data_IF_466305883203
#
_entry.id   IF_466305883203
#
_cell.length_a   1.000
_cell.length_b   1.000
_cell.length_c   1.000
_cell.angle_alpha   90.00
_cell.angle_beta   90.00
_cell.angle_gamma   90.00
#
_symmetry.space_group_name_H-M   'P 1'
#
loop_
_entity.id
_entity.type
_entity.pdbx_description
1 polymer ?
#
# COMPACT_ATOMS: atom_id res chain seq x y z
N UNK A 1 2.83 22.00 0.96
CA UNK A 1 2.05 20.69 0.03
C UNK A 1 1.57 19.61 0.98
N UNK A 2 0.19 19.01 1.37
CA UNK A 2 0.39 17.78 1.91
C UNK A 2 -0.22 16.72 0.46
N UNK A 3 0.73 15.91 0.25
CA UNK A 3 0.52 14.83 -0.74
C UNK A 3 -0.87 13.94 -0.45
N UNK A 4 -1.50 13.99 0.04
CA UNK A 4 -2.47 12.93 0.35
C UNK A 4 -3.69 13.31 -0.50
N UNK A 5 -3.87 15.01 -0.53
CA UNK A 5 -5.16 15.50 -1.22
C UNK A 5 -4.42 16.28 -2.48
N UNK A 6 -3.20 16.97 -2.16
CA UNK A 6 -2.97 17.96 -3.59
C UNK A 6 -2.35 17.21 -4.88
N UNK A 7 -2.34 15.58 -4.88
CA UNK A 7 -2.45 14.92 -5.84
C UNK A 7 -3.35 15.03 -7.10
N UNK A 8 -3.25 15.50 -8.54
CA UNK A 8 -4.46 15.95 -9.21
C UNK A 8 -5.33 14.65 -9.45
N UNK A 9 -6.68 14.30 -9.45
CA UNK A 9 -7.34 13.20 -9.35
C UNK A 9 -7.19 12.56 -10.37
N UNK A 10 -6.70 12.61 -11.59
CA UNK A 10 -6.82 11.86 -12.84
C UNK A 10 -5.24 11.41 -13.42
N UNK A 11 -4.37 11.30 -11.49
CA UNK A 11 -3.32 10.73 -11.89
C UNK A 11 -3.83 9.52 -10.46
N UNK A 12 -4.96 9.37 -10.11
CA UNK A 12 -5.22 8.25 -9.01
C UNK A 12 -6.39 7.49 -9.08
N UNK A 13 -6.18 6.81 -10.65
CA UNK A 13 -7.22 5.76 -11.18
C UNK A 13 -7.13 4.50 -10.88
N UNK A 14 -8.37 3.81 -10.76
CA UNK A 14 -8.19 2.01 -10.08
C UNK A 14 -7.35 1.44 -11.13
N UNK A 15 -7.12 1.57 -12.57
CA UNK A 15 -6.17 0.80 -13.63
C UNK A 15 -5.37 1.56 -13.64
N UNK A 16 -3.97 2.47 -12.99
CA UNK A 16 -3.14 3.00 -13.14
C UNK A 16 -3.19 4.47 -12.71
N UNK A 17 -2.07 4.65 -11.50
CA UNK A 17 -2.22 5.27 -9.92
C UNK A 17 -0.87 5.87 -9.53
N UNK A 18 -0.78 6.65 -9.10
CA UNK A 18 0.48 7.32 -8.54
C UNK A 18 0.65 6.48 -7.24
N UNK A 19 1.23 6.35 -6.61
CA UNK A 19 2.03 5.82 -5.12
C UNK A 19 3.14 6.64 -4.95
N UNK A 20 2.95 6.52 -3.63
CA UNK A 20 4.03 7.47 -2.85
C UNK A 20 4.98 6.38 -1.67
N UNK A 21 5.97 7.08 -2.23
CA UNK A 21 6.94 5.91 -1.14
C UNK A 21 7.28 6.55 0.01
N UNK A 22 7.10 5.62 0.98
CA UNK A 22 7.20 5.52 2.50
C UNK A 22 8.32 5.18 2.86
N UNK A 23 8.68 3.65 2.41
CA UNK A 23 9.76 3.30 2.65
C UNK A 23 10.10 1.96 2.06
N UNK A 24 11.52 2.96 1.91
CA UNK A 24 13.11 2.24 1.14
C UNK A 24 12.93 0.18 0.95
N UNK A 25 13.04 -0.47 0.04
CA UNK A 25 13.60 -1.87 0.25
C UNK A 25 14.90 -1.97 0.96
N UNK A 26 14.77 -2.93 1.64
CA UNK A 26 15.88 -2.79 2.61
C UNK A 26 15.97 -2.06 3.36
N UNK A 27 14.94 -0.71 4.05
CA UNK A 27 14.69 -0.25 5.49
C UNK A 27 14.63 -0.97 6.69
N UNK A 28 15.10 -0.79 7.05
CA UNK A 28 14.47 -1.55 8.63
C UNK A 28 14.06 -0.50 9.32
N UNK A 29 13.68 1.07 8.94
CA UNK A 29 13.17 1.70 9.71
C UNK A 29 11.60 1.97 9.57
N UNK A 30 10.59 1.94 9.76
CA UNK A 30 9.14 1.91 9.39
C UNK A 30 8.75 3.44 9.57
N UNK A 31 8.55 4.12 8.26
CA UNK A 31 7.68 5.35 8.56
C UNK A 31 6.25 5.32 8.34
N UNK A 32 5.23 6.11 9.12
CA UNK A 32 3.69 6.34 8.45
C UNK A 32 3.87 7.25 8.09
N UNK A 33 2.36 7.60 7.58
CA UNK A 33 1.93 8.77 7.16
C UNK A 33 0.73 9.77 8.31
N UNK A 34 1.59 10.77 8.36
CA UNK A 34 1.01 11.84 9.22
C UNK A 34 0.03 12.75 8.35
N UNK A 35 -1.91 12.41 8.39
CA UNK A 35 -2.61 13.06 7.50
C UNK A 35 -2.38 14.22 7.91
N UNK A 36 -2.67 15.12 9.48
CA UNK A 36 -2.56 16.32 9.81
C UNK A 36 -1.58 16.77 9.09
N UNK A 37 -0.36 16.51 9.22
CA UNK A 37 1.09 16.98 8.87
C UNK A 37 1.12 16.91 7.14
N UNK A 38 0.55 16.09 6.95
CA UNK A 38 1.02 15.73 5.34
C UNK A 38 2.31 15.31 5.31
N UNK A 39 3.28 14.70 6.19
CA UNK A 39 4.77 14.28 5.85
C UNK A 39 4.67 12.52 6.76
N UNK A 40 5.80 11.97 6.36
CA UNK A 40 6.28 10.95 6.85
C UNK A 40 6.55 11.02 7.66
N UNK A 41 6.14 9.82 8.97
CA UNK A 41 6.64 10.00 10.51
C UNK A 41 7.81 8.89 11.06
N UNK A 42 8.81 8.94 11.30
CA UNK A 42 9.63 7.53 12.13
C UNK A 42 8.14 7.02 12.88
N UNK A 43 8.18 5.78 13.01
CA UNK A 43 7.14 5.14 13.67
C UNK A 43 7.41 4.24 14.65
N UNK A 44 8.50 3.00 13.65
CA UNK A 44 9.78 2.43 14.70
C UNK A 44 10.97 2.32 13.80
N UNK A 45 11.67 1.33 14.88
CA UNK A 45 13.12 1.03 13.88
C UNK A 45 12.62 -0.88 14.64
N UNK A 46 12.77 -1.57 13.12
CA UNK A 46 12.85 -2.73 13.44
C UNK A 46 14.28 -3.04 14.10
N UNK A 47 14.28 -4.22 15.41
CA UNK A 47 15.39 -4.35 15.70
C UNK A 47 16.05 -5.99 14.99
N UNK A 48 15.73 -6.49 14.30
CA UNK A 48 15.51 -7.13 13.49
C UNK A 48 16.10 -7.05 12.35
N UNK A 49 17.44 -7.81 11.25
CA UNK A 49 18.19 -7.65 9.78
C UNK A 49 17.31 -7.50 9.10
N UNK A 50 15.83 -7.87 9.28
CA UNK A 50 15.05 -8.17 8.07
C UNK A 50 14.74 -6.64 7.92
N UNK A 51 14.91 -6.10 6.86
CA UNK A 51 14.87 -4.97 6.44
C UNK A 51 13.49 -5.48 5.30
N UNK A 52 12.86 -4.22 4.87
CA UNK A 52 11.58 -4.47 4.05
C UNK A 52 12.16 -5.25 2.85
N UNK A 53 11.29 -6.50 2.53
CA UNK A 53 11.45 -6.71 1.15
C UNK A 53 11.36 -6.17 -0.32
N UNK A 54 10.42 -5.25 0.08
CA UNK A 54 9.80 -4.36 -1.15
C UNK A 54 9.97 -3.03 -0.59
N UNK A 55 9.87 -1.74 -1.52
CA UNK A 55 9.56 -0.99 -1.56
C UNK A 55 7.86 -0.96 -0.70
N UNK A 56 7.62 0.23 0.43
CA UNK A 56 6.48 0.60 0.62
C UNK A 56 5.63 1.87 0.46
N UNK A 57 4.71 2.08 0.32
CA UNK A 57 3.76 3.29 0.23
C UNK A 57 2.41 3.53 0.69
N UNK A 58 1.58 4.31 -0.34
CA UNK A 58 0.00 4.42 0.19
C UNK A 58 -0.12 5.51 -0.87
N UNK A 59 -1.14 5.32 -1.20
CA UNK A 59 -2.34 5.80 -2.43
C UNK A 59 -2.68 7.44 -2.18
N UNK A 60 -2.41 8.55 -2.42
CA UNK A 60 -3.49 9.44 -3.01
C UNK A 60 -4.64 9.25 -2.49
N UNK A 61 -5.22 10.10 -1.95
CA UNK A 61 -6.65 10.91 -2.27
C UNK A 61 -7.61 9.31 -2.03
N UNK A 62 -7.18 8.01 -1.42
CA UNK A 62 -7.76 7.39 -1.05
C UNK A 62 -7.92 7.37 0.67
N UNK A 63 -9.17 6.98 1.51
CA UNK A 63 -9.24 6.85 2.70
C UNK A 63 -10.13 5.34 3.19
N UNK A 64 -8.94 4.73 3.90
CA UNK A 64 -9.44 3.27 4.70
C UNK A 64 -10.42 3.58 5.59
N UNK A 65 -11.12 2.57 5.90
CA UNK A 65 -11.91 2.91 7.28
C UNK A 65 -11.47 3.47 8.21
N UNK A 66 -10.07 3.44 9.16
CA UNK A 66 -9.09 4.08 9.86
C UNK A 66 -9.12 4.78 9.72
N UNK A 67 -9.35 5.82 8.63
CA UNK A 67 -9.34 7.30 7.72
C UNK A 67 -7.57 7.42 7.53
N UNK A 68 -6.96 6.42 7.00
CA UNK A 68 -5.19 6.49 6.49
C UNK A 68 -5.74 5.85 4.68
N UNK A 69 -4.85 6.73 4.30
CA UNK A 69 -4.63 6.28 2.79
C UNK A 69 -3.99 4.54 2.65
N UNK A 70 -4.75 4.21 1.83
CA UNK A 70 -4.53 2.50 1.37
C UNK A 70 -2.96 2.76 1.53
N UNK A 71 -2.43 1.89 2.23
CA UNK A 71 -1.25 1.20 1.99
C UNK A 71 -1.26 0.43 1.16
N UNK A 72 0.38 0.22 0.04
CA UNK A 72 0.69 -0.46 -1.03
C UNK A 72 2.03 -1.30 -0.97
N UNK A 73 2.23 -2.47 -1.47
CA UNK A 73 3.76 -2.95 -1.39
C UNK A 73 4.17 -2.79 -3.09
N UNK A 74 4.89 -2.05 -3.16
CA UNK A 74 5.75 -1.94 -4.86
C UNK A 74 6.52 -2.91 -4.85
N UNK A 75 5.50 -3.22 -6.18
CA UNK A 75 7.05 -4.01 -6.47
C UNK A 75 8.12 -3.22 -7.47
N UNK A 76 9.19 -3.39 -7.31
CA UNK A 76 10.12 -2.55 -7.73
C UNK A 76 11.86 -3.28 -7.72
N UNK A 77 12.54 -3.45 -8.98
CA UNK A 77 13.49 -3.80 -8.99
C UNK A 77 14.62 -3.29 -8.11
N UNK A 78 14.48 -1.79 -8.08
CA UNK A 78 15.03 -1.18 -7.16
C UNK A 78 15.02 -0.49 -5.88
N UNK A 79 15.54 -0.23 -4.94
CA UNK A 79 15.54 0.84 -3.68
C UNK A 79 14.93 2.20 -3.69
N UNK A 80 13.72 2.67 -3.62
CA UNK A 80 13.35 4.03 -4.02
C UNK A 80 13.43 4.79 -2.78
N UNK A 81 14.25 6.05 -2.82
CA UNK A 81 14.00 6.70 -2.00
C UNK A 81 12.30 6.96 -1.49
N UNK A 82 12.13 7.76 0.43
CA UNK A 82 10.90 7.88 0.27
C UNK A 82 10.78 9.34 -0.08
N UNK A 83 9.18 9.82 -0.31
CA UNK A 83 9.12 10.91 -0.86
C UNK A 83 8.73 10.52 -2.72
N UNK A 84 9.24 9.59 -3.06
CA UNK A 84 9.06 9.28 -4.75
C UNK A 84 7.95 8.89 -5.08
N UNK A 85 7.04 9.75 -6.35
CA UNK A 85 5.91 9.66 -7.13
C UNK A 85 6.29 8.40 -7.81
N UNK A 86 5.76 7.37 -8.16
CA UNK A 86 6.00 6.17 -8.51
C UNK A 86 4.40 6.14 -9.77
N UNK A 87 4.11 6.05 -10.66
CA UNK A 87 3.26 5.49 -11.59
C UNK A 87 3.38 3.88 -11.30
N UNK A 88 2.06 3.60 -10.60
CA UNK A 88 1.95 1.97 -10.79
C UNK A 88 0.42 1.82 -11.39
N UNK A 89 0.40 0.27 -11.31
CA UNK A 89 -1.14 -0.47 -11.58
C UNK A 89 -1.20 -1.65 -10.59
N UNK A 90 -1.96 -1.27 -10.19
CA UNK A 90 -2.81 -2.54 -9.14
C UNK A 90 -2.45 -4.34 -10.06
N UNK A 91 -1.69 -5.25 -8.82
CA UNK A 91 -1.32 -6.54 -9.67
C UNK A 91 -2.52 -7.58 -8.74
N UNK A 92 -3.15 -6.94 -7.41
CA UNK A 92 -3.48 -7.67 -6.62
C UNK A 92 -3.70 -7.40 -5.28
N UNK A 93 -3.76 -8.01 -4.25
CA UNK A 93 -4.31 -7.61 -2.78
C UNK A 93 -3.96 -8.61 -1.57
N UNK A 94 -3.22 -8.01 -0.43
CA UNK A 94 -2.88 -8.60 0.61
C UNK A 94 -3.73 -8.33 1.38
N UNK A 95 -4.11 -9.38 2.60
CA UNK A 95 -5.12 -9.60 3.39
C UNK A 95 -4.32 -10.17 4.55
N UNK A 96 -4.30 -9.59 5.61
CA UNK A 96 -3.65 -9.38 6.72
C UNK A 96 -5.07 -9.96 8.22
N UNK A 97 -5.64 -11.22 8.40
CA UNK A 97 -6.74 -11.31 8.94
C UNK A 97 -6.03 -11.26 10.47
N UNK A 98 -6.08 -10.38 11.39
CA UNK A 98 -5.60 -10.60 13.20
C UNK A 98 -6.13 -11.44 13.82
N UNK A 99 -5.93 -11.40 14.75
CA UNK A 99 -6.14 -12.21 15.91
C UNK A 99 -7.72 -11.78 16.82
N UNK A 100 -7.50 -10.45 16.60
CA UNK A 100 -8.69 -9.51 17.38
C UNK A 100 -9.70 -9.42 16.67
N UNK A 101 -9.79 -10.13 14.99
CA UNK A 101 -10.89 -9.97 14.14
C UNK A 101 -10.78 -9.07 12.79
N UNK A 102 -9.92 -8.13 13.27
CA UNK A 102 -9.55 -6.72 11.98
C UNK A 102 -8.99 -7.47 10.47
N UNK A 103 -9.44 -6.57 10.08
CA UNK A 103 -7.73 -7.09 8.94
C UNK A 103 -7.41 -5.75 8.23
N UNK A 104 -6.21 -5.94 7.31
CA UNK A 104 -5.29 -5.11 7.23
C UNK A 104 -4.94 -5.24 5.90
N UNK A 105 -5.48 -4.29 4.41
CA UNK A 105 -5.57 -4.95 3.73
C UNK A 105 -4.22 -3.72 2.59
N UNK A 106 -3.63 -4.01 2.08
CA UNK A 106 -2.58 -3.97 1.15
C UNK A 106 -2.90 -4.45 -0.25
N UNK A 107 -2.32 -3.34 -1.18
CA UNK A 107 -2.51 -3.73 -2.03
C UNK A 107 -1.03 -3.93 -2.83
N UNK A 108 -0.79 -5.10 -4.15
CA UNK A 108 0.36 -4.77 -4.22
C UNK A 108 0.05 -4.54 -6.04
N UNK A 109 1.27 -3.37 -5.76
CA UNK A 109 1.04 -2.46 -7.22
C UNK A 109 2.50 -2.61 -7.72
N UNK A 110 2.49 -2.65 -9.29
CA UNK A 110 3.74 -2.56 -9.92
C UNK A 110 4.56 -1.58 -10.37
N UNK A 111 5.61 -1.23 -10.63
CA UNK A 111 6.13 -0.04 -10.92
C UNK A 111 5.84 0.29 -12.45
N UNK A 112 5.19 0.66 -13.06
CA UNK A 112 5.18 0.64 -14.80
C UNK A 112 6.51 0.85 -15.25
N UNK A 113 7.64 1.62 -14.77
CA UNK A 113 8.64 1.45 -15.25
C UNK A 113 9.74 0.90 -15.21
N UNK A 114 9.47 -0.24 -14.51
CA UNK A 114 10.18 -1.54 -14.65
C UNK A 114 9.86 -2.73 -15.19
N UNK A 115 10.32 -2.69 -16.39
CA UNK A 115 10.20 -3.26 -17.55
C UNK A 115 9.64 -5.34 -16.79
N UNK A 116 10.75 -5.88 -15.48
CA UNK A 116 10.69 -6.83 -15.14
C UNK A 116 9.17 -7.09 -13.98
N UNK A 117 8.57 -6.20 -13.90
CA UNK A 117 7.70 -5.73 -13.00
C UNK A 117 6.32 -5.62 -13.34
N UNK A 118 6.09 -4.58 -14.62
CA UNK A 118 5.37 -3.88 -15.25
C UNK A 118 4.54 -4.95 -16.06
N UNK A 119 5.70 -6.18 -16.53
CA UNK A 119 4.59 -7.51 -16.78
C UNK A 119 3.83 -8.30 -16.36
N UNK A 120 4.60 -8.24 -14.75
CA UNK A 120 3.78 -9.17 -13.59
C UNK A 120 2.33 -8.86 -13.98
N UNK A 121 1.20 -9.45 -13.69
CA UNK A 121 -0.22 -9.10 -14.58
C UNK A 121 -0.91 -9.61 -13.32
N UNK A 122 -0.62 -10.48 -12.10
CA UNK A 122 -1.32 -11.45 -11.12
C UNK A 122 -0.44 -11.37 -10.19
N UNK A 123 -1.67 -11.85 -8.64
CA UNK A 123 -0.26 -12.27 -7.67
C UNK A 123 0.41 -13.53 -7.95
N UNK A 124 -0.01 -14.53 -9.08
CA UNK A 124 0.48 -15.62 -8.88
C UNK A 124 1.56 -15.79 -10.08
N UNK A 125 1.89 -14.93 -10.55
CA UNK A 125 2.58 -14.49 -11.44
C UNK A 125 4.26 -13.82 -10.42
N UNK A 126 3.56 -13.14 -9.39
CA UNK A 126 4.57 -12.75 -7.83
C UNK A 126 5.57 -14.41 -7.92
N UNK A 127 6.70 -14.06 -7.95
CA UNK A 127 7.96 -14.92 -6.84
C UNK A 127 7.76 -15.68 -5.84
N UNK A 128 7.36 -17.29 -5.70
CA UNK A 128 7.13 -17.84 -4.20
C UNK A 128 7.81 -17.04 -3.20
N UNK A 129 9.20 -17.41 -3.12
CA UNK A 129 10.17 -16.34 -2.82
C UNK A 129 9.86 -15.27 -2.25
N UNK A 130 9.44 -13.87 -3.36
CA UNK A 130 8.77 -13.05 -3.19
C UNK A 130 7.49 -12.79 -1.97
N UNK A 131 6.23 -13.62 -2.38
CA UNK A 131 5.78 -13.76 -1.31
C UNK A 131 5.97 -14.05 -0.28
N UNK A 132 6.51 -15.19 0.07
CA UNK A 132 7.13 -15.42 1.00
C UNK A 132 7.53 -14.37 2.00
N UNK A 133 8.79 -13.83 1.62
CA UNK A 133 9.02 -12.68 2.25
C UNK A 133 8.15 -11.44 2.27
N UNK A 134 7.23 -10.96 1.86
CA UNK A 134 6.60 -9.98 2.07
C UNK A 134 5.00 -10.22 3.07
N UNK A 135 4.76 -12.02 3.30
CA UNK A 135 3.99 -11.89 4.48
C UNK A 135 5.03 -12.21 5.48
N UNK A 136 6.07 -12.66 5.91
CA UNK A 136 7.12 -12.92 6.45
C UNK A 136 7.15 -11.14 7.08
N UNK A 137 7.51 -10.47 6.30
CA UNK A 137 7.62 -8.82 7.23
C UNK A 137 6.70 -8.30 7.50
N UNK A 138 5.28 -8.62 6.74
CA UNK A 138 4.33 -7.95 7.11
C UNK A 138 3.38 -8.33 8.99
N UNK A 139 3.79 -9.81 8.78
CA UNK A 139 4.15 -10.24 10.13
C UNK A 139 4.70 -9.84 11.44
N UNK A 140 5.92 -9.55 10.88
CA UNK A 140 6.53 -9.06 11.48
C UNK A 140 6.44 -7.55 11.95
N UNK A 141 6.22 -6.80 10.62
CA UNK A 141 5.33 -5.53 11.62
C UNK A 141 4.44 -5.12 12.04
N UNK A 142 2.66 -6.41 11.54
CA UNK A 142 2.10 -6.12 12.79
C UNK A 142 2.44 -6.68 14.51
N UNK A 143 3.18 -7.60 14.39
CA UNK A 143 3.85 -7.92 16.02
C UNK A 143 4.40 -6.73 16.51
N UNK A 144 5.05 -6.42 15.75
CA UNK A 144 5.89 -4.95 16.71
C UNK A 144 5.18 -4.17 17.08
N UNK A 145 3.56 -3.80 16.41
CA UNK A 145 2.48 -2.86 16.96
C UNK A 145 1.60 -3.58 17.58
N UNK A 146 1.96 -5.01 18.15
CA UNK A 146 1.26 -5.99 18.91
C UNK A 146 -0.37 -6.26 18.50
N UNK A 147 -0.57 -6.51 16.93
CA UNK A 147 -1.48 -6.79 16.45
C UNK A 147 -0.86 -7.97 15.78
N UNK A 148 -1.07 -9.34 16.29
CA UNK A 148 -0.56 -10.54 15.75
C UNK A 148 -1.77 -10.89 14.34
N UNK A 149 -1.09 -11.55 13.22
CA UNK A 149 -1.73 -11.91 12.70
C UNK A 149 -2.27 -13.57 12.29
N UNK A 150 -3.29 -13.96 12.44
CA UNK A 150 -4.01 -15.44 12.35
C UNK A 150 -3.71 -15.83 10.86
N UNK A 151 -4.23 -15.45 9.80
CA UNK A 151 -3.96 -15.41 9.12
C UNK A 151 -3.55 -14.69 7.33
N UNK A 152 -3.23 -14.91 6.06
CA UNK A 152 -2.50 -13.97 4.84
C UNK A 152 -3.46 -14.46 4.15
N UNK A 153 -3.90 -13.37 2.98
CA UNK A 153 -4.51 -14.58 1.85
C UNK A 153 -3.89 -13.21 0.49
N UNK A 154 -4.03 -13.99 -0.23
CA UNK A 154 -3.75 -13.39 -1.51
C UNK A 154 -4.94 -12.93 -2.46
N UNK A 155 -5.64 -12.08 -2.85
CA UNK A 155 -6.14 -11.64 -3.24
C UNK A 155 -6.39 -10.93 -4.80
N UNK A 156 -6.70 -11.50 -6.13
CA UNK A 156 -6.68 -10.93 -7.07
C UNK A 156 -7.07 -9.72 -7.40
N UNK A 157 -7.03 -9.12 -8.53
CA UNK A 157 -7.00 -7.54 -9.27
C UNK A 157 -8.50 -7.30 -8.83
N UNK A 158 -9.41 -8.14 -9.09
CA UNK A 158 -11.17 -7.97 -8.84
C UNK A 158 -11.18 -7.33 -7.30
N UNK A 159 -10.30 -8.15 -6.05
CA UNK A 159 -10.49 -7.34 -4.66
C UNK A 159 -9.59 -6.41 -4.78
N UNK A 160 -8.60 -6.27 -5.68
CA UNK A 160 -7.59 -5.02 -5.45
C UNK A 160 -8.56 -3.40 -5.85
N UNK A 161 -9.58 -3.77 -7.32
CA UNK A 161 -10.01 -3.01 -7.61
C UNK A 161 -11.34 -2.60 -7.01
N UNK A 162 -12.09 -3.74 -6.21
CA UNK A 162 -13.14 -3.02 -5.38
C UNK A 162 -12.68 -2.29 -4.02
N UNK A 163 -11.62 -2.57 -3.34
CA UNK A 163 -11.18 -2.34 -2.30
C UNK A 163 -10.89 -1.00 -2.74
N UNK A 164 -9.97 -0.41 -3.92
CA UNK A 164 -9.31 1.10 -4.17
C UNK A 164 -10.78 2.04 -4.07
N UNK A 165 -11.78 1.46 -5.03
CA UNK A 165 -12.98 1.70 -5.23
C UNK A 165 -13.90 2.49 -4.37
N UNK A 166 -13.68 1.59 -2.83
CA UNK A 166 -14.27 1.94 -1.45
C UNK A 166 -13.60 2.80 -1.24
N UNK A 167 -11.89 2.42 -1.02
CA UNK A 167 -11.34 3.56 -0.29
C UNK A 167 -11.47 4.61 -0.83
N UNK A 168 -11.51 5.06 -2.07
CA UNK A 168 -11.55 6.30 -3.19
C UNK A 168 -13.13 7.17 -2.82
N UNK A 169 -14.12 5.95 -2.68
CA UNK A 169 -15.28 6.62 -2.30
C UNK A 169 -15.21 7.12 -0.90
N UNK A 170 -14.88 6.74 0.11
CA UNK A 170 -14.87 7.28 1.33
C UNK A 170 -13.84 8.46 1.74
N UNK A 171 -13.02 8.67 0.38
CA UNK A 171 -12.04 10.00 0.68
C UNK A 171 -13.03 11.20 0.26
N UNK A 172 -13.56 10.53 -1.13
CA UNK A 172 -14.23 11.81 -1.75
C UNK A 172 -15.49 12.10 -0.88
N UNK A 173 -16.43 11.38 0.44
CA UNK A 173 -17.37 11.50 1.18
C UNK A 173 -16.93 12.73 2.04
N UNK A 174 -15.19 11.92 2.63
CA UNK A 174 -14.79 12.82 3.87
C UNK A 174 -14.02 14.24 3.53
N UNK A 175 -13.43 13.94 2.60
CA UNK A 175 -12.73 15.64 2.42
C UNK A 175 -13.06 16.33 1.31
N UNK A 176 -13.96 15.64 -0.06
CA UNK A 176 -14.35 16.34 -0.82
C UNK A 176 -16.27 16.69 -0.84
N UNK A 177 -16.82 15.98 0.16
CA UNK A 177 -17.97 16.21 0.41
C UNK A 177 -19.14 16.50 -1.07
N UNK A 178 -18.49 15.39 -1.55
CA UNK A 178 -19.42 15.05 -3.20
C UNK A 178 -20.03 13.42 -2.88
N UNK A 179 -21.48 13.43 -2.97
CA UNK A 179 -21.76 12.24 -2.80
C UNK A 179 -21.41 11.42 -4.52
N UNK A 180 -21.54 10.11 -4.83
CA UNK A 180 -20.83 9.74 -5.80
C UNK A 180 -22.29 9.12 -6.39
N UNK A 181 -22.33 9.41 -8.07
CA UNK A 181 -23.53 9.76 -8.68
C UNK A 181 -24.08 7.98 -8.42
N UNK A 182 -25.12 7.52 -7.64
CA UNK A 182 -25.55 6.17 -7.96
C UNK A 182 -25.41 5.65 -9.29
N UNK A 183 -25.12 4.44 -8.93
CA UNK A 183 -25.10 3.84 -11.00
C UNK A 183 -25.77 3.02 -10.56
#
# INVERSE_FOLDING_TARGET
MNIWHDLQPDLVRREEYTVFTANSMGSTARLSFDGDAGLLCLDHLSDSNIGAPNNTGFLPRTCTEDGLPIETILLCSQPLPAMTLVRCRPVGLIALHLEDGGTCNYIISAACADEFWSACLTVDEIPTATRKAIVRYLRYDQQLVRRPVSATEFCGLEQAEKYFDACQQNYLLRYCGKIPPQS
#
